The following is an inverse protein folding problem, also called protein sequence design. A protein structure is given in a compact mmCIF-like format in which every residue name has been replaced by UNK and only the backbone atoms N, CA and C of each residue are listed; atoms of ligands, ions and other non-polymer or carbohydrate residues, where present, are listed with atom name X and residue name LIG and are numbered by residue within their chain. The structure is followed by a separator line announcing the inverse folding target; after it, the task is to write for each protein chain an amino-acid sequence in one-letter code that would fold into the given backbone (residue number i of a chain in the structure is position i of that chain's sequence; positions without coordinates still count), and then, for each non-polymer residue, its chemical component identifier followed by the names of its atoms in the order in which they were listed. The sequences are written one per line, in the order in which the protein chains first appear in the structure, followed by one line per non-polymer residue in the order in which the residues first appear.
data_IF_454441585394
#
_entry.id   IF_454441585394
#
_cell.length_a   1.000
_cell.length_b   1.000
_cell.length_c   1.000
_cell.angle_alpha   90.00
_cell.angle_beta   90.00
_cell.angle_gamma   90.00
#
_symmetry.space_group_name_H-M   'P 1'
#
loop_
_entity.id
_entity.type
_entity.pdbx_description
1 polymer ?
#
# COMPACT_ATOMS: atom_id res chain seq x y z
N UNK A 1 20.15 6.91 -33.18
CA UNK A 1 18.96 6.84 -33.55
C UNK A 1 17.82 7.20 -32.70
N UNK A 2 16.82 8.07 -32.32
CA UNK A 2 16.18 7.52 -31.53
C UNK A 2 14.96 7.01 -31.85
N UNK A 3 14.38 5.90 -30.96
CA UNK A 3 13.25 4.82 -31.45
C UNK A 3 12.08 6.03 -31.69
N UNK A 4 10.83 5.68 -32.31
CA UNK A 4 9.82 6.74 -32.84
C UNK A 4 8.58 6.13 -31.89
N UNK A 5 9.02 4.99 -30.88
CA UNK A 5 7.97 4.28 -29.65
C UNK A 5 9.09 3.79 -28.79
N UNK A 6 8.38 3.65 -27.84
CA UNK A 6 9.13 3.02 -26.45
C UNK A 6 8.90 1.59 -26.73
N UNK A 7 9.94 0.93 -26.58
CA UNK A 7 10.05 -0.54 -26.61
C UNK A 7 9.24 -1.39 -25.57
N UNK A 8 9.17 -0.76 -24.84
CA UNK A 8 9.04 -1.52 -23.49
C UNK A 8 7.60 -0.83 -23.21
N UNK A 9 7.07 0.10 -23.39
CA UNK A 9 5.71 0.30 -23.19
C UNK A 9 4.83 1.25 -24.39
N UNK A 10 5.44 1.48 -25.34
CA UNK A 10 4.44 1.54 -26.63
C UNK A 10 4.24 3.54 -26.88
N UNK A 11 4.72 3.91 -25.72
CA UNK A 11 4.46 5.28 -25.86
C UNK A 11 5.45 5.96 -26.66
N UNK A 12 4.99 7.37 -27.43
CA UNK A 12 5.70 7.88 -28.30
C UNK A 12 6.27 9.21 -27.51
N UNK A 13 5.90 9.28 -26.41
CA UNK A 13 6.55 10.61 -25.40
C UNK A 13 7.75 10.39 -24.39
N UNK A 14 8.26 11.41 -25.17
CA UNK A 14 10.03 11.37 -24.53
C UNK A 14 10.22 12.73 -23.75
N UNK A 15 11.67 12.70 -23.12
CA UNK A 15 12.17 13.91 -22.05
C UNK A 15 13.50 13.41 -22.86
N UNK A 16 14.41 14.28 -22.93
CA UNK A 16 15.42 14.79 -22.80
C UNK A 16 16.09 15.30 -21.49
N UNK A 17 16.85 14.47 -20.52
CA UNK A 17 17.73 14.55 -19.56
C UNK A 17 19.22 14.57 -19.83
N UNK A 18 20.08 15.50 -19.16
CA UNK A 18 21.47 14.93 -18.85
C UNK A 18 21.94 14.35 -20.30
N UNK A 19 21.63 14.43 -21.68
CA UNK A 19 22.01 13.61 -22.77
C UNK A 19 21.37 12.34 -22.68
N UNK A 20 20.38 12.17 -21.88
CA UNK A 20 19.56 10.82 -22.04
C UNK A 20 18.77 11.06 -22.56
N UNK A 21 17.66 10.02 -23.24
CA UNK A 21 16.35 10.04 -23.92
C UNK A 21 15.31 8.94 -22.93
N UNK A 22 14.48 9.76 -22.65
CA UNK A 22 13.84 8.96 -21.72
C UNK A 22 12.55 8.94 -22.08
N UNK A 23 11.90 7.69 -21.92
CA UNK A 23 10.23 7.37 -21.93
C UNK A 23 9.35 8.02 -20.87
N UNK A 24 8.79 9.01 -21.03
CA UNK A 24 7.93 9.73 -19.80
C UNK A 24 6.58 8.61 -18.97
N UNK A 25 6.34 7.50 -19.88
CA UNK A 25 5.84 6.73 -19.14
C UNK A 25 6.06 5.47 -18.49
N UNK A 26 7.00 5.09 -18.87
CA UNK A 26 7.70 4.17 -17.85
C UNK A 26 9.15 4.04 -17.61
N UNK A 27 9.24 5.44 -18.01
CA UNK A 27 11.04 5.63 -17.03
C UNK A 27 12.20 5.23 -17.94
N UNK A 28 12.28 4.12 -18.69
CA UNK A 28 12.82 3.47 -19.96
C UNK A 28 14.11 4.29 -20.69
N UNK A 29 15.43 4.65 -19.95
CA UNK A 29 16.23 5.16 -20.87
C UNK A 29 16.61 4.55 -22.65
N UNK A 30 16.55 5.83 -23.12
CA UNK A 30 16.43 4.71 -24.98
C UNK A 30 17.73 5.31 -25.83
N UNK A 31 18.36 6.14 -24.69
CA UNK A 31 19.58 6.62 -25.22
C UNK A 31 20.56 7.52 -24.45
N UNK A 32 21.98 7.24 -24.43
CA UNK A 32 22.79 7.87 -23.59
C UNK A 32 23.73 9.00 -24.36
N UNK A 33 23.96 10.40 -24.44
CA UNK A 33 24.83 10.99 -24.99
C UNK A 33 25.97 11.41 -23.78
N UNK A 34 27.39 11.40 -24.08
CA UNK A 34 27.98 12.15 -23.24
C UNK A 34 28.22 13.31 -23.01
N UNK A 35 27.54 14.25 -24.02
CA UNK A 35 27.52 16.04 -23.39
C UNK A 35 26.61 16.67 -22.15
N UNK A 36 26.99 16.79 -21.59
CA UNK A 36 26.48 17.55 -20.54
C UNK A 36 26.02 18.82 -20.86
N UNK A 37 24.81 19.27 -21.48
CA UNK A 37 24.05 20.83 -21.47
C UNK A 37 23.42 20.84 -19.79
N UNK A 38 23.35 21.67 -20.00
CA UNK A 38 22.09 22.43 -18.47
C UNK A 38 21.20 22.83 -19.06
N UNK A 39 20.02 22.56 -19.11
CA UNK A 39 19.16 23.66 -19.31
C UNK A 39 18.41 24.31 -18.39
N UNK A 40 18.27 25.64 -17.59
CA UNK A 40 17.44 26.33 -16.69
C UNK A 40 15.67 26.84 -17.46
N UNK A 41 15.25 26.14 -16.77
CA UNK A 41 13.28 26.53 -17.11
C UNK A 41 13.02 27.46 -16.48
N UNK A 42 12.72 28.38 -16.67
CA UNK A 42 12.26 29.84 -15.63
C UNK A 42 11.05 29.64 -15.35
N UNK A 43 10.10 28.59 -15.48
CA UNK A 43 8.71 28.63 -15.02
C UNK A 43 8.25 27.49 -14.19
N UNK A 44 8.57 27.34 -13.02
CA UNK A 44 8.28 26.25 -11.52
C UNK A 44 8.56 26.78 -10.31
N UNK A 45 7.97 27.28 -9.68
CA UNK A 45 8.41 27.78 -8.31
C UNK A 45 8.29 26.65 -7.40
N UNK A 46 8.65 25.19 -7.92
CA UNK A 46 9.12 24.47 -6.71
C UNK A 46 9.92 23.49 -7.32
N UNK A 47 10.86 24.03 -8.38
CA UNK A 47 12.30 22.67 -8.32
C UNK A 47 12.02 22.11 -6.76
N UNK A 48 11.97 20.95 -6.37
CA UNK A 48 12.48 20.05 -5.70
C UNK A 48 13.60 19.45 -6.53
N UNK A 49 14.62 19.62 -6.20
CA UNK A 49 15.96 19.08 -6.70
C UNK A 49 15.66 17.72 -5.94
N UNK A 50 15.12 16.75 -7.25
CA UNK A 50 15.65 15.25 -7.19
C UNK A 50 16.60 15.47 -7.96
N UNK A 51 17.59 15.58 -6.63
CA UNK A 51 18.85 14.95 -6.57
C UNK A 51 17.87 13.44 -6.50
N UNK A 52 18.16 12.83 -8.04
CA UNK A 52 18.00 11.36 -8.17
C UNK A 52 19.55 10.78 -8.21
N UNK A 53 20.41 10.91 -6.62
CA UNK A 53 20.57 9.25 -6.39
C UNK A 53 19.69 8.83 -6.74
N UNK A 54 20.27 7.57 -8.12
CA UNK A 54 19.26 6.96 -8.64
C UNK A 54 18.86 6.01 -6.97
N UNK A 55 18.03 5.30 -7.23
CA UNK A 55 17.05 4.79 -6.22
C UNK A 55 18.51 3.68 -6.08
N UNK A 56 18.80 3.26 -5.59
CA UNK A 56 19.86 1.63 -5.80
C UNK A 56 19.50 0.49 -6.63
N UNK A 57 19.47 -0.04 -7.49
CA UNK A 57 18.98 -0.69 -7.96
C UNK A 57 18.54 -1.71 -7.70
N UNK A 58 19.35 -2.38 -5.88
CA UNK A 58 18.76 -2.78 -5.30
C UNK A 58 17.21 -2.71 -4.36
N UNK A 59 16.83 -1.60 -4.59
CA UNK A 59 15.48 -1.22 -3.09
C UNK A 59 14.90 -1.19 -4.40
N UNK A 60 15.02 -0.65 -5.84
CA UNK A 60 14.02 -0.77 -6.72
C UNK A 60 13.64 -2.45 -7.26
N UNK A 61 14.56 -3.67 -7.14
CA UNK A 61 14.33 -4.67 -7.54
C UNK A 61 13.30 -5.20 -6.31
N UNK A 62 13.74 -5.06 -5.15
CA UNK A 62 13.00 -5.76 -4.26
C UNK A 62 11.36 -5.21 -4.10
N UNK A 63 11.61 -3.67 -4.30
CA UNK A 63 10.29 -2.79 -4.22
C UNK A 63 9.41 -3.84 -5.44
N UNK A 64 9.53 -3.98 -6.61
CA UNK A 64 8.72 -3.95 -7.77
C UNK A 64 8.29 -5.67 -7.51
N UNK A 65 9.21 -6.55 -7.02
CA UNK A 65 9.30 -8.17 -6.64
C UNK A 65 7.75 -7.71 -5.56
N UNK A 66 8.10 -7.36 -4.76
CA UNK A 66 7.07 -7.57 -3.33
C UNK A 66 5.80 -6.95 -3.88
N UNK A 67 5.77 -5.66 -4.59
CA UNK A 67 4.92 -5.12 -4.75
C UNK A 67 4.07 -6.00 -6.01
N UNK A 68 4.39 -6.82 -6.67
CA UNK A 68 3.99 -7.95 -7.66
C UNK A 68 3.52 -8.85 -6.93
N UNK A 69 4.23 -9.10 -6.26
CA UNK A 69 3.63 -10.89 -5.31
C UNK A 69 2.19 -10.29 -4.16
N UNK A 70 2.28 -9.18 -3.91
CA UNK A 70 1.26 -9.04 -3.14
C UNK A 70 -0.05 -7.67 -4.02
N UNK A 71 0.25 -8.48 -5.47
CA UNK A 71 -0.69 -7.01 -6.18
C UNK A 71 -1.11 -6.11 -5.96
N UNK A 72 0.01 -5.70 -5.72
CA UNK A 72 0.03 -3.81 -5.27
C UNK A 72 -0.50 -2.83 -6.39
N UNK A 73 -2.07 -2.28 -6.14
CA UNK A 73 -2.11 -1.34 -7.16
C UNK A 73 -1.30 -0.05 -7.67
N UNK A 74 -1.33 0.06 -8.97
CA UNK A 74 0.02 1.02 -9.38
C UNK A 74 -0.15 2.38 -8.89
N UNK A 75 -1.30 2.76 -8.66
CA UNK A 75 -1.50 4.45 -7.85
C UNK A 75 -0.70 3.83 -6.81
N UNK A 76 -0.99 3.14 -5.77
CA UNK A 76 -0.36 3.05 -4.38
C UNK A 76 1.50 2.58 -4.49
N UNK A 77 2.16 2.08 -5.45
CA UNK A 77 2.93 1.17 -6.05
C UNK A 77 3.82 3.09 -5.91
N UNK A 78 3.20 3.86 -6.81
CA UNK A 78 3.40 5.15 -7.68
C UNK A 78 3.90 6.03 -6.11
N UNK A 79 2.93 6.24 -4.77
CA UNK A 79 2.90 6.42 -3.51
C UNK A 79 4.19 5.85 -3.25
N UNK A 80 4.00 4.93 -2.95
CA UNK A 80 5.15 3.94 -2.18
C UNK A 80 6.73 4.18 -2.52
N UNK A 81 7.06 4.59 -3.67
CA UNK A 81 7.89 5.14 -4.43
C UNK A 81 8.70 6.74 -4.00
N UNK A 82 7.40 7.17 -3.94
CA UNK A 82 7.83 8.57 -3.52
C UNK A 82 8.48 8.26 -2.32
N UNK A 83 7.71 7.77 -1.28
CA UNK A 83 8.11 7.52 -0.17
C UNK A 83 9.37 7.27 0.30
N UNK A 84 9.49 6.37 -1.12
CA UNK A 84 11.12 5.38 -0.81
C UNK A 84 12.13 6.26 -1.08
N UNK A 85 11.63 6.76 -1.79
CA UNK A 85 12.46 8.27 -2.21
C UNK A 85 12.73 9.40 -1.20
N UNK A 86 11.68 9.68 -0.67
CA UNK A 86 12.31 10.41 0.71
C UNK A 86 12.36 9.91 1.67
N UNK A 87 12.18 8.54 1.97
CA UNK A 87 13.29 8.11 3.39
C UNK A 87 14.58 7.99 3.21
N UNK A 88 15.04 8.05 1.56
CA UNK A 88 16.69 7.61 1.34
C UNK A 88 17.19 8.84 1.78
N UNK A 89 16.29 9.84 1.01
CA UNK A 89 16.94 11.28 0.87
C UNK A 89 16.89 12.22 2.33
N UNK A 90 15.42 12.11 2.74
CA UNK A 90 15.57 13.13 4.07
C UNK A 90 15.80 12.44 5.18
N UNK A 91 16.41 11.11 5.52
CA UNK A 91 16.60 10.72 7.31
C UNK A 91 17.86 10.05 6.91
N UNK A 92 18.91 10.65 5.68
CA UNK A 92 20.21 10.10 5.72
C UNK A 92 21.08 9.00 6.47
N UNK A 93 20.31 8.03 6.62
CA UNK A 93 20.40 6.92 7.06
C UNK A 93 21.15 5.83 6.36
N UNK A 94 22.53 6.17 6.09
CA UNK A 94 23.55 5.57 5.14
C UNK A 94 23.71 3.80 5.81
N UNK A 95 22.73 3.58 6.29
CA UNK A 95 22.72 2.04 6.89
C UNK A 95 21.36 1.67 6.79
N UNK A 96 20.14 2.46 6.25
CA UNK A 96 18.75 1.61 5.93
C UNK A 96 18.73 0.28 4.86
N UNK A 97 17.92 -0.78 5.91
CA UNK A 97 17.94 -1.94 4.82
C UNK A 97 17.32 -1.79 3.87
N UNK A 98 17.09 -2.11 2.50
CA UNK A 98 16.36 -2.04 1.90
C UNK A 98 14.87 -2.66 2.10
N UNK A 99 14.69 -3.92 2.85
CA UNK A 99 13.90 -4.55 3.84
C UNK A 99 13.13 -3.61 4.21
N UNK A 100 13.53 -2.80 4.78
CA UNK A 100 12.95 -1.98 6.10
C UNK A 100 12.59 -0.62 5.18
N UNK A 101 13.26 -0.09 4.42
CA UNK A 101 13.01 1.11 3.40
C UNK A 101 11.49 0.58 2.52
N UNK A 102 11.85 -0.42 1.90
CA UNK A 102 10.63 -0.70 1.14
C UNK A 102 9.37 -1.21 1.83
N UNK A 103 9.30 -1.97 3.25
CA UNK A 103 7.89 -2.19 3.72
C UNK A 103 7.33 -0.91 4.62
N UNK A 104 8.58 -0.06 4.74
CA UNK A 104 7.84 1.09 5.25
C UNK A 104 6.86 2.10 3.92
N UNK A 105 7.86 2.18 2.95
CA UNK A 105 7.25 2.61 1.69
C UNK A 105 5.90 1.75 1.80
N UNK A 106 5.89 0.93 1.19
CA UNK A 106 4.65 -0.11 1.11
C UNK A 106 3.41 0.39 2.32
N UNK A 107 3.86 0.03 3.41
CA UNK A 107 3.04 0.53 4.22
C UNK A 107 2.35 1.66 4.30
N UNK A 108 3.05 2.57 4.60
CA UNK A 108 2.48 4.16 4.23
C UNK A 108 1.14 4.13 3.66
N UNK A 109 2.13 4.07 2.54
CA UNK A 109 1.68 4.15 1.36
C UNK A 109 -0.38 3.34 0.85
N UNK A 110 -0.30 1.89 1.66
CA UNK A 110 -1.15 1.48 1.67
C UNK A 110 -2.28 1.73 3.07
N UNK A 111 -1.49 2.58 3.84
CA UNK A 111 -2.36 3.15 5.00
C UNK A 111 -3.34 4.54 4.62
N UNK A 112 -2.39 5.65 3.64
CA UNK A 112 -2.87 5.99 3.36
C UNK A 112 -3.77 5.97 1.76
N UNK A 113 -4.13 4.72 0.78
CA UNK A 113 -5.13 4.51 0.27
C UNK A 113 -6.64 3.75 1.47
N UNK A 114 -7.89 4.22 1.10
CA UNK A 114 -8.83 3.74 1.92
C UNK A 114 -9.18 2.16 1.58
N UNK A 115 -8.95 1.84 0.53
CA UNK A 115 -9.26 0.97 -0.55
C UNK A 115 -8.15 0.00 -0.61
N UNK A 116 -7.46 -0.05 -0.27
CA UNK A 116 -6.41 -1.26 0.11
C UNK A 116 -5.54 -1.28 1.61
N UNK A 117 -5.51 -2.39 1.71
CA UNK A 117 -4.76 -2.75 3.28
C UNK A 117 -3.30 -3.63 2.96
N UNK A 118 -2.13 -3.43 3.43
CA UNK A 118 -1.30 -4.16 3.64
C UNK A 118 -0.90 -4.20 5.20
N UNK A 119 -1.03 -5.46 5.74
CA UNK A 119 -0.25 -5.75 7.32
C UNK A 119 1.16 -6.24 7.19
N UNK A 120 1.76 -6.10 8.24
CA UNK A 120 2.66 -6.32 8.44
C UNK A 120 3.11 -7.95 8.32
N UNK A 121 1.88 -8.83 8.75
CA UNK A 121 2.13 -10.26 8.26
C UNK A 121 2.16 -10.84 6.93
N UNK A 122 1.76 -10.03 6.15
CA UNK A 122 1.24 -10.24 4.28
C UNK A 122 3.05 -9.58 4.00
N UNK A 123 3.93 -8.51 4.79
CA UNK A 123 5.08 -8.85 4.42
C UNK A 123 6.24 -9.89 4.90
N UNK A 124 6.05 -9.82 6.15
CA UNK A 124 6.91 -10.86 7.05
C UNK A 124 6.50 -12.19 5.64
N UNK A 125 5.65 -12.75 5.45
CA UNK A 125 5.28 -13.84 4.88
C UNK A 125 6.47 -13.81 3.53
N UNK A 126 6.13 -12.75 2.96
CA UNK A 126 6.72 -12.41 1.38
C UNK A 126 8.40 -12.08 1.67
N UNK A 127 8.72 -11.46 2.80
CA UNK A 127 10.32 -11.43 3.19
C UNK A 127 11.06 -12.47 3.01
N UNK A 128 9.92 -13.25 4.08
CA UNK A 128 10.89 -14.43 4.71
C UNK A 128 10.98 -15.42 3.79
N UNK A 129 9.57 -15.73 2.55
CA UNK A 129 9.86 -16.70 1.83
C UNK A 129 10.57 -16.51 0.45
N UNK A 130 11.07 -15.04 0.24
CA UNK A 130 11.98 -14.90 -1.04
C UNK A 130 13.29 -14.70 -1.27
N UNK A 131 13.20 -14.09 0.79
CA UNK A 131 14.77 -13.30 0.85
C UNK A 131 15.61 -13.93 2.55
N UNK A 132 15.01 -15.29 3.06
CA UNK A 132 14.83 -15.41 4.07
C UNK A 132 15.08 -14.35 5.62
N UNK A 133 14.78 -13.35 5.36
CA UNK A 133 14.42 -12.17 6.05
C UNK A 133 13.41 -12.37 6.93
N UNK A 134 13.45 -11.54 8.28
CA UNK A 134 12.32 -11.38 9.07
C UNK A 134 12.17 -9.95 9.42
N UNK A 135 11.49 -9.14 9.30
CA UNK A 135 11.32 -7.96 9.26
C UNK A 135 11.22 -7.15 10.29
N UNK A 136 11.88 -6.41 10.79
CA UNK A 136 12.09 -5.53 12.01
C UNK A 136 11.11 -4.48 11.91
N UNK A 137 9.50 -4.83 12.86
CA UNK A 137 8.46 -4.36 12.91
C UNK A 137 9.09 -2.66 13.78
N UNK A 138 9.73 -2.97 15.11
CA UNK A 138 10.43 -1.67 15.74
C UNK A 138 10.75 -0.41 15.02
N UNK A 139 11.89 -0.57 13.93
CA UNK A 139 12.62 -0.35 13.21
C UNK A 139 11.13 0.24 12.27
N UNK A 140 10.79 -0.40 11.65
CA UNK A 140 10.16 -0.11 10.84
C UNK A 140 8.90 1.41 11.23
N UNK A 141 8.05 0.97 12.21
CA UNK A 141 7.46 1.79 13.41
C UNK A 141 8.59 2.97 13.57
N UNK A 142 9.10 3.18 13.55
CA UNK A 142 10.19 4.58 14.12
C UNK A 142 10.34 5.09 13.04
N UNK A 143 10.82 4.47 11.47
CA UNK A 143 10.66 5.38 10.88
C UNK A 143 9.14 6.27 10.32
N UNK A 144 8.47 5.03 10.34
CA UNK A 144 7.18 5.58 10.39
C UNK A 144 6.49 7.17 11.12
N UNK A 145 6.86 6.97 12.58
CA UNK A 145 6.83 7.52 13.27
C UNK A 145 8.16 8.74 13.04
N UNK A 146 9.15 8.95 12.33
CA UNK A 146 9.84 10.26 11.88
C UNK A 146 9.25 10.69 10.89
N UNK A 147 8.77 9.92 9.77
CA UNK A 147 8.28 10.37 8.67
C UNK A 147 6.96 11.60 8.86
N UNK A 148 5.93 10.82 9.95
CA UNK A 148 5.07 11.41 10.52
C UNK A 148 5.37 12.79 10.84
N UNK A 149 6.52 13.00 11.48
CA UNK A 149 6.91 14.25 12.64
C UNK A 149 7.55 15.28 11.70
N UNK A 150 8.04 14.74 10.44
CA UNK A 150 7.88 15.73 9.26
C UNK A 150 7.11 16.06 8.79
N UNK A 151 6.23 16.31 8.97
CA UNK A 151 4.96 16.51 7.80
C UNK A 151 5.07 15.62 6.67
N UNK A 152 5.65 14.63 6.19
CA UNK A 152 6.08 14.11 4.99
C UNK A 152 4.86 13.26 4.96
N UNK A 153 4.06 12.36 5.79
CA UNK A 153 2.85 11.81 5.27
C UNK A 153 1.50 12.19 6.20
N UNK A 154 0.31 11.74 5.53
CA UNK A 154 -0.99 12.35 6.40
C UNK A 154 -0.72 11.79 7.70
N UNK A 155 -1.53 12.73 8.24
CA UNK A 155 -1.83 11.75 10.05
C UNK A 155 -2.98 10.36 9.47
N UNK A 156 -1.73 9.64 9.81
CA UNK A 156 -2.75 8.04 10.33
C UNK A 156 -3.89 8.34 11.12
N UNK A 157 -5.04 8.51 10.71
CA UNK A 157 -6.16 8.12 11.71
C UNK A 157 -6.82 6.60 10.91
N UNK A 158 -6.68 5.65 11.84
CA UNK A 158 -7.08 4.27 10.85
C UNK A 158 -9.05 4.58 10.72
N UNK A 159 -8.88 4.15 9.25
CA UNK A 159 -10.65 4.09 9.06
C UNK A 159 -10.80 3.19 9.55
N UNK A 160 -11.60 2.46 10.52
CA UNK A 160 -11.94 1.41 10.71
C UNK A 160 -12.89 0.42 9.82
N UNK A 161 -13.89 1.90 9.34
CA UNK A 161 -14.79 1.18 8.30
C UNK A 161 -14.31 0.91 7.66
N UNK A 162 -13.52 1.39 6.76
CA UNK A 162 -12.83 1.10 5.34
C UNK A 162 -11.98 -0.14 5.36
N UNK A 163 -11.41 -0.45 6.50
CA UNK A 163 -10.70 -1.59 6.79
C UNK A 163 -12.10 -2.99 6.94
N UNK A 164 -13.07 -2.60 7.32
CA UNK A 164 -13.83 -3.71 7.21
C UNK A 164 -14.50 -3.98 6.54
N UNK A 165 -15.00 -3.51 5.18
CA UNK A 165 -15.19 -3.35 4.38
C UNK A 165 -14.39 -4.54 3.69
N UNK A 166 -13.04 -4.32 3.23
CA UNK A 166 -11.87 -4.77 2.64
C UNK A 166 -11.91 -6.13 3.13
N UNK A 167 -12.31 -6.35 4.63
CA UNK A 167 -12.08 -7.44 5.14
C UNK A 167 -12.92 -8.74 5.09
N UNK A 168 -14.78 -8.11 4.69
CA UNK A 168 -15.78 -8.62 4.58
C UNK A 168 -15.79 -9.39 2.93
N UNK A 169 -15.38 -8.13 2.46
CA UNK A 169 -15.44 -8.49 1.31
C UNK A 169 -14.41 -9.99 0.53
N UNK A 170 -13.18 -9.84 1.42
CA UNK A 170 -12.53 -11.06 1.35
C UNK A 170 -13.07 -12.16 2.01
N UNK A 171 -14.10 -12.31 3.16
CA UNK A 171 -14.45 -13.10 3.80
C UNK A 171 -16.00 -13.71 2.54
N UNK A 172 -16.63 -12.59 2.35
CA UNK A 172 -17.71 -13.50 1.07
C UNK A 172 -16.74 -14.21 -0.31
N UNK A 173 -15.83 -13.58 -0.25
CA UNK A 173 -15.30 -14.52 -1.82
C UNK A 173 -14.56 -15.78 -0.90
N UNK A 174 -14.00 -15.71 0.13
CA UNK A 174 -13.62 -16.68 0.43
C UNK A 174 -14.67 -17.98 0.77
N UNK A 175 -15.54 -17.39 1.14
CA UNK A 175 -16.87 -18.32 1.85
C UNK A 175 -17.52 -18.68 0.42
N UNK A 176 -17.54 -18.08 -0.76
CA UNK A 176 -18.76 -17.91 -1.50
C UNK A 176 -19.86 -17.28 -1.07
N UNK A 177 -20.28 -16.75 -0.24
CA UNK A 177 -21.14 -16.21 0.10
C UNK A 177 -22.27 -15.63 -1.00
N UNK A 178 -21.82 -14.93 -1.53
CA UNK A 178 -22.47 -14.59 -2.82
C UNK A 178 -23.58 -15.27 -3.58
N UNK A 179 -23.15 -16.63 -3.99
CA UNK A 179 -23.49 -17.73 -4.57
C UNK A 179 -24.92 -18.61 -3.53
N UNK A 180 -24.62 -17.50 -2.28
CA UNK A 180 -25.87 -18.27 -1.18
C UNK A 180 -26.88 -17.16 -1.51
N UNK A 181 -26.23 -16.42 -1.14
CA UNK A 181 -27.19 -14.60 -1.13
C UNK A 181 -26.38 -13.85 -1.95
N UNK A 182 -27.45 -13.45 -2.71
CA UNK A 182 -26.99 -11.91 -3.98
C UNK A 182 -26.95 -10.48 -2.91
N UNK A 183 -27.74 -10.59 -1.84
CA UNK A 183 -27.72 -9.64 -1.26
C UNK A 183 -27.52 -9.52 0.38
N UNK A 184 -26.40 -10.21 0.91
CA UNK A 184 -26.04 -10.50 2.06
C UNK A 184 -24.82 -9.71 2.44
N UNK A 185 -24.08 -8.88 1.09
CA UNK A 185 -22.93 -7.79 1.76
C UNK A 185 -23.94 -6.79 2.23
N UNK A 186 -25.18 -6.27 1.22
CA UNK A 186 -25.22 -5.00 1.66
C UNK A 186 -26.12 -5.11 2.86
N UNK A 187 -26.87 -6.05 3.34
CA UNK A 187 -27.36 -6.35 4.62
C UNK A 187 -26.54 -6.16 5.37
N UNK A 188 -25.47 -7.22 5.79
CA UNK A 188 -24.72 -7.18 6.92
C UNK A 188 -23.59 -5.76 7.18
N UNK A 189 -23.38 -5.58 5.64
CA UNK A 189 -22.87 -3.77 5.80
C UNK A 189 -23.52 -2.94 6.13
N UNK A 190 -25.06 -2.95 6.33
CA UNK A 190 -25.81 -1.53 6.81
C UNK A 190 -25.61 -1.98 8.87
N UNK A 191 -25.22 -3.18 9.14
CA UNK A 191 -25.48 -3.37 10.23
C UNK A 191 -24.33 -3.31 10.27
N UNK A 192 -23.09 -3.21 10.21
CA UNK A 192 -21.60 -2.93 10.45
C UNK A 192 -21.46 -1.49 10.57
N UNK A 193 -22.45 -0.48 9.94
CA UNK A 193 -22.30 0.56 9.51
C UNK A 193 -22.91 1.39 10.72
N UNK A 194 -24.39 0.74 11.54
CA UNK A 194 -24.74 1.11 12.38
C UNK A 194 -23.56 0.74 13.82
N UNK A 195 -23.30 -0.35 13.92
CA UNK A 195 -21.75 -1.01 15.28
C UNK A 195 -21.03 -0.37 15.04
N UNK A 196 -19.81 0.21 13.84
CA UNK A 196 -18.82 1.05 13.69
C UNK A 196 -19.27 2.13 14.91
N UNK A 197 -20.26 2.95 14.31
CA UNK A 197 -20.39 4.47 14.75
C UNK A 197 -21.01 4.08 16.06
N UNK A 198 -21.77 3.02 16.90
CA UNK A 198 -21.95 2.99 18.16
C UNK A 198 -21.26 2.63 19.16
N UNK A 199 -19.51 1.37 18.34
CA UNK A 199 -18.73 1.33 19.18
C UNK A 199 -17.66 1.99 19.16
N UNK A 200 -17.25 3.08 18.43
CA UNK A 200 -16.27 3.84 18.06
C UNK A 200 -15.21 4.49 19.08
N UNK A 201 -16.18 4.65 20.18
CA UNK A 201 -15.04 4.99 21.59
C UNK A 201 -14.89 3.70 22.15
N UNK A 202 -15.18 2.43 22.22
CA UNK A 202 -14.27 1.11 22.50
C UNK A 202 -13.52 0.67 21.89
N UNK A 203 -13.23 0.99 20.33
CA UNK A 203 -12.37 0.32 19.22
C UNK A 203 -10.73 1.06 19.24
N UNK A 204 -10.74 2.31 20.05
CA UNK A 204 -9.66 2.62 20.64
C UNK A 204 -8.42 1.99 20.83
N UNK A 205 -7.25 2.30 19.86
CA UNK A 205 -6.22 1.37 20.71
C UNK A 205 -5.82 0.07 20.17
N UNK A 206 -7.27 -0.53 19.69
CA UNK A 206 -7.28 -2.01 18.95
C UNK A 206 -6.81 -2.03 18.06
N UNK A 207 -6.06 -3.35 17.04
CA UNK A 207 -6.07 -3.27 15.92
C UNK A 207 -6.75 -3.31 15.01
N UNK A 208 -6.47 -2.59 13.97
CA UNK A 208 -7.81 -2.71 12.35
C UNK A 208 -8.69 -3.88 12.62
N UNK A 209 -7.24 -5.06 12.32
CA UNK A 209 -7.58 -6.29 11.99
C UNK A 209 -8.73 -7.24 13.29
N UNK A 210 -8.21 -6.67 14.36
CA UNK A 210 -9.46 -7.26 15.49
C UNK A 210 -10.45 -7.00 15.45
N UNK A 211 -10.54 -5.27 15.13
CA UNK A 211 -11.67 -4.68 14.96
C UNK A 211 -12.53 -4.73 13.78
N UNK A 212 -11.95 -5.24 12.69
CA UNK A 212 -12.75 -5.80 11.32
C UNK A 212 -13.62 -7.15 12.07
N UNK A 213 -12.73 -7.85 12.67
CA UNK A 213 -12.74 -9.40 12.23
C UNK A 213 -14.15 -8.58 14.07
N UNK A 214 -14.34 -8.37 14.73
CA UNK A 214 -15.20 -7.99 15.96
C UNK A 214 -16.49 -7.23 15.27
N UNK A 215 -16.45 -6.51 14.37
CA UNK A 215 -17.84 -6.00 13.49
C UNK A 215 -18.26 -6.75 12.69
N UNK A 216 -17.30 -7.37 11.77
CA UNK A 216 -17.84 -8.74 11.06
C UNK A 216 -18.77 -9.53 11.71
N UNK A 217 -17.93 -10.16 12.89
CA UNK A 217 -18.74 -11.45 13.71
C UNK A 217 -20.25 -10.89 14.37
N UNK A 218 -19.77 -9.86 14.85
CA UNK A 218 -21.29 -9.26 15.31
C UNK A 218 -21.90 -8.86 14.60
N UNK A 219 -22.18 -8.04 12.95
CA UNK A 219 -22.98 -8.02 12.11
C UNK A 219 -23.78 -9.36 11.71
N UNK A 220 -22.86 -10.24 11.46
CA UNK A 220 -23.32 -11.86 10.87
C UNK A 220 -24.03 -12.60 12.13
N UNK A 221 -23.83 -12.09 13.28
CA UNK A 221 -24.98 -13.08 14.72
C UNK A 221 -26.03 -11.60 15.07
N UNK A 222 -25.77 -10.51 14.51
CA UNK A 222 -27.32 -10.01 14.41
C UNK A 222 -27.78 -10.05 13.25
N UNK A 223 -27.31 -10.26 11.74
CA UNK A 223 -28.19 -10.50 10.52
C UNK A 223 -29.24 -11.97 10.67
N UNK A 224 -28.18 -13.09 11.46
CA UNK A 224 -28.74 -14.40 12.11
C UNK A 224 -29.99 -14.39 12.63
N UNK A 225 -29.77 -13.22 13.86
CA UNK A 225 -30.36 -13.54 14.86
C UNK A 225 -32.07 -12.58 13.91
N UNK A 226 -31.86 -11.91 13.49
CA UNK A 226 -32.73 -11.01 12.62
C UNK A 226 -33.70 -11.56 11.37
N UNK A 227 -33.08 -12.91 10.95
CA UNK A 227 -33.56 -13.54 9.52
C UNK A 227 -33.77 -14.74 10.32
N UNK A 228 -34.03 -15.20 12.14
CA UNK A 228 -34.09 -16.53 12.43
C UNK A 228 -33.48 -17.91 11.62
N UNK A 229 -32.09 -17.35 11.54
CA UNK A 229 -31.05 -18.51 10.42
C UNK A 229 -30.16 -18.61 11.35
N UNK A 230 -29.23 -19.88 11.18
CA UNK A 230 -28.05 -20.20 11.90
C UNK A 230 -27.12 -19.33 10.86
N UNK A 231 -25.92 -18.82 11.84
CA UNK A 231 -24.67 -18.11 11.12
C UNK A 231 -24.31 -18.51 10.07
N UNK A 232 -23.83 -18.22 9.17
CA UNK A 232 -23.04 -18.61 7.86
C UNK A 232 -21.32 -19.03 8.28
N UNK A 233 -21.04 -18.39 9.68
CA UNK A 233 -20.01 -18.56 10.12
C UNK A 233 -19.88 -18.22 11.23
N UNK A 234 -18.49 -18.61 12.22
CA UNK A 234 -18.34 -18.51 13.27
C UNK A 234 -17.17 -17.28 13.49
N UNK A 235 -16.55 -17.49 15.03
CA UNK A 235 -15.14 -16.91 15.02
C UNK A 235 -13.71 -17.72 14.44
N UNK A 236 -14.22 -19.06 14.29
CA UNK A 236 -13.01 -19.90 14.48
C UNK A 236 -12.64 -19.47 12.61
N UNK A 237 -13.83 -19.70 11.87
CA UNK A 237 -13.73 -19.73 10.19
C UNK A 237 -13.07 -18.53 10.34
N UNK A 238 -13.54 -17.75 10.87
CA UNK A 238 -13.67 -15.96 10.38
C UNK A 238 -11.84 -15.58 11.30
N UNK A 239 -11.08 -16.30 11.95
CA UNK A 239 -9.57 -16.14 12.16
C UNK A 239 -8.92 -16.92 11.25
N UNK A 240 -9.70 -17.71 10.91
CA UNK A 240 -8.82 -18.66 9.61
C UNK A 240 -8.62 -17.41 8.43
N UNK A 241 -9.64 -17.27 7.81
CA UNK A 241 -10.21 -16.25 6.41
C UNK A 241 -9.09 -14.76 6.98
N UNK A 242 -9.26 -14.10 8.00
CA UNK A 242 -8.65 -12.64 8.37
C UNK A 242 -7.05 -13.40 8.92
#
# INVERSE_FOLDING_TARGET
MIPKVCPICGSVEFIRLRGRVICKVCGTILEESSENEYYIDRNFNEIILIKSEALDRKYLDIFYEVSNILDIPANIMKRAKRHMITILSRLRDRRLDPYTAVSTALIVSAYEDKNYLITFKDLDSVFMLRYGVKLNRSRILKLIYKLKNSNTIRQFKPDYLAATNLYLNKVIKELNLSKIDKYYYERIWKIINELGSSLSRYLKGKSIKTVSALLIYLGEMSLAYKEDRRPYFNQTILSRVL
#
